data_IF_126755721256
#
_entry.id   IF_126755721256
#
_cell.length_a   1.000
_cell.length_b   1.000
_cell.length_c   1.000
_cell.angle_alpha   90.00
_cell.angle_beta   90.00
_cell.angle_gamma   90.00
#
_symmetry.space_group_name_H-M   'P 1'
#
loop_
_entity.id
_entity.type
_entity.pdbx_description
1 polymer ?
#
# COMPACT_ATOMS: atom_id res chain seq x y z
N UNK A 1 2.92 -8.29 -23.17
CA UNK A 1 2.19 -7.94 -22.35
C UNK A 1 2.08 -6.94 -21.57
N UNK A 2 1.25 -6.18 -21.59
CA UNK A 2 1.42 -4.80 -20.61
C UNK A 2 1.67 -5.30 -19.25
N UNK A 3 2.11 -3.72 -18.56
CA UNK A 3 1.86 -4.58 -16.95
C UNK A 3 0.93 -4.53 -16.58
N UNK A 4 -0.37 -3.40 -17.08
CA UNK A 4 -1.81 -3.26 -16.80
C UNK A 4 -2.78 -4.52 -17.46
N UNK A 5 -2.49 -5.45 -18.49
CA UNK A 5 -2.54 -6.98 -19.04
C UNK A 5 -2.46 -7.40 -17.68
N UNK A 6 -1.01 -7.92 -17.21
CA UNK A 6 -1.10 -8.77 -16.34
C UNK A 6 -1.16 -8.51 -15.34
N UNK A 7 -1.55 -7.12 -14.65
CA UNK A 7 -1.95 -7.62 -13.74
C UNK A 7 -3.68 -7.43 -13.40
N UNK A 8 -4.53 -7.54 -14.93
CA UNK A 8 -5.51 -7.65 -14.93
C UNK A 8 -6.03 -9.21 -14.78
N UNK A 9 -4.91 -10.07 -15.47
CA UNK A 9 -5.24 -11.79 -15.64
C UNK A 9 -4.83 -12.04 -14.32
N UNK A 10 -3.70 -11.19 -13.38
CA UNK A 10 -3.66 -11.85 -12.03
C UNK A 10 -4.79 -11.67 -10.93
N UNK A 11 -5.56 -10.55 -11.02
CA UNK A 11 -6.71 -10.02 -10.49
C UNK A 11 -8.06 -10.69 -10.87
N UNK A 12 -8.15 -11.45 -12.20
CA UNK A 12 -8.86 -12.67 -12.32
C UNK A 12 -8.85 -13.87 -11.68
N UNK A 13 -7.41 -14.36 -12.00
CA UNK A 13 -7.29 -15.33 -11.39
C UNK A 13 -7.37 -15.09 -9.61
N UNK A 14 -7.05 -14.26 -9.32
CA UNK A 14 -7.59 -14.19 -7.58
C UNK A 14 -8.54 -14.28 -7.15
N UNK A 15 -9.77 -13.14 -8.48
CA UNK A 15 -10.84 -13.55 -8.29
C UNK A 15 -11.68 -15.18 -8.06
N UNK A 16 -11.57 -15.64 -9.08
CA UNK A 16 -11.99 -16.86 -9.53
C UNK A 16 -11.45 -18.06 -8.46
N UNK A 17 -10.45 -17.86 -8.06
CA UNK A 17 -9.91 -18.68 -6.46
C UNK A 17 -10.48 -18.02 -5.46
N UNK A 18 -10.77 -16.76 -4.95
CA UNK A 18 -11.41 -16.39 -3.68
C UNK A 18 -13.28 -16.45 -3.97
N UNK A 19 -13.29 -16.36 -5.13
CA UNK A 19 -14.58 -16.78 -5.12
C UNK A 19 -15.54 -18.13 -5.04
N UNK A 20 -14.39 -19.11 -5.27
CA UNK A 20 -14.82 -20.57 -4.61
C UNK A 20 -14.54 -20.84 -3.42
N UNK A 21 -14.30 -20.09 -2.82
CA UNK A 21 -13.64 -20.49 -1.38
C UNK A 21 -14.30 -20.45 -0.34
N UNK A 22 -14.57 -21.65 0.36
CA UNK A 22 -15.59 -21.92 1.49
C UNK A 22 -15.11 -22.08 2.74
N UNK A 23 -15.09 -20.58 3.10
CA UNK A 23 -13.99 -20.86 4.31
C UNK A 23 -14.67 -21.43 5.65
N UNK A 24 -16.03 -22.46 5.67
CA UNK A 24 -15.93 -23.22 6.54
C UNK A 24 -15.43 -24.61 6.77
N UNK A 25 -15.08 -24.67 5.67
CA UNK A 25 -13.89 -26.11 4.73
C UNK A 25 -12.44 -25.63 5.38
N UNK A 26 -12.33 -24.66 5.37
CA UNK A 26 -10.62 -24.35 6.27
C UNK A 26 -10.56 -25.14 7.84
N UNK A 27 -9.44 -25.76 7.86
CA UNK A 27 -9.09 -26.11 9.24
C UNK A 27 -8.43 -24.25 9.91
N UNK A 28 -8.59 -24.17 11.56
CA UNK A 28 -8.00 -22.86 11.66
C UNK A 28 -6.76 -22.68 10.96
N UNK A 29 -5.70 -23.66 11.39
CA UNK A 29 -3.94 -23.40 10.90
C UNK A 29 -4.19 -23.29 9.41
N UNK A 30 -5.18 -23.99 8.51
CA UNK A 30 -4.94 -23.12 7.50
C UNK A 30 -5.57 -22.07 6.69
N UNK A 31 -6.68 -21.32 7.68
CA UNK A 31 -7.32 -20.38 7.38
C UNK A 31 -6.15 -19.12 7.96
N UNK A 32 -5.64 -19.54 9.19
CA UNK A 32 -4.60 -18.22 9.42
C UNK A 32 -3.39 -18.12 7.92
N UNK A 33 -3.20 -19.32 7.50
CA UNK A 33 -2.26 -19.15 6.52
C UNK A 33 -2.36 -18.74 5.08
N UNK A 34 -3.93 -18.71 5.08
CA UNK A 34 -4.30 -18.32 4.18
C UNK A 34 -4.46 -16.82 4.34
N UNK A 35 -5.09 -16.09 5.74
CA UNK A 35 -4.89 -14.81 5.48
C UNK A 35 -3.79 -14.30 5.61
N UNK A 36 -2.77 -14.75 5.75
CA UNK A 36 -1.15 -14.15 5.91
C UNK A 36 -0.71 -14.30 3.96
N UNK A 37 -1.37 -15.26 3.16
CA UNK A 37 -1.11 -14.79 1.77
C UNK A 37 -1.91 -13.33 1.23
N UNK A 38 -3.12 -13.44 2.02
CA UNK A 38 -4.05 -12.46 1.06
C UNK A 38 -3.09 -11.17 2.07
N UNK A 39 -2.97 -11.54 2.98
CA UNK A 39 -2.40 -9.78 3.52
C UNK A 39 -1.12 -9.67 2.78
N UNK A 40 -0.21 -10.80 2.50
CA UNK A 40 0.95 -10.17 1.64
C UNK A 40 1.04 -9.49 0.83
N UNK A 41 -0.34 -10.28 -0.09
CA UNK A 41 -0.76 -10.21 -1.44
C UNK A 41 -1.00 -8.12 -1.37
N UNK A 42 -2.38 -7.69 -0.52
CA UNK A 42 -2.46 -6.75 -0.19
C UNK A 42 -1.61 -5.60 0.30
N UNK A 43 -0.36 -5.71 0.73
CA UNK A 43 0.61 -5.00 0.87
C UNK A 43 1.20 -4.71 0.18
N UNK A 44 1.76 -5.56 -0.91
CA UNK A 44 2.18 -5.38 -2.56
C UNK A 44 1.21 -3.69 -3.34
N UNK A 45 -0.33 -4.85 -2.78
CA UNK A 45 -1.23 -3.53 -4.00
C UNK A 45 -0.92 -2.48 -3.40
N UNK A 46 -1.81 -2.67 -2.07
CA UNK A 46 -1.22 -1.18 -1.63
C UNK A 46 -0.15 -0.40 -2.00
N UNK A 47 1.20 -0.61 -2.10
CA UNK A 47 2.32 0.27 -2.24
C UNK A 47 2.22 0.21 -3.79
N UNK A 48 1.20 -0.35 -4.94
CA UNK A 48 1.35 -0.48 -6.34
C UNK A 48 -0.06 0.61 -6.28
N UNK A 49 -1.10 0.84 -5.48
CA UNK A 49 -1.81 1.88 -5.32
C UNK A 49 -1.03 3.36 -5.13
N UNK A 50 -0.72 3.41 -4.07
CA UNK A 50 -0.21 5.04 -3.87
C UNK A 50 1.23 4.97 -4.80
N UNK A 51 1.72 4.36 -5.04
CA UNK A 51 3.13 4.74 -6.26
C UNK A 51 2.06 5.26 -7.71
N UNK A 52 1.33 4.30 -8.18
CA UNK A 52 0.48 4.88 -9.27
C UNK A 52 -0.35 6.20 -9.13
N UNK A 53 -0.81 6.03 -7.86
CA UNK A 53 -1.76 7.53 -7.53
C UNK A 53 -1.00 8.39 -7.50
N UNK A 54 0.57 8.52 -7.09
CA UNK A 54 1.44 9.68 -7.16
C UNK A 54 1.43 10.08 -8.91
N UNK A 55 2.12 8.88 -9.30
CA UNK A 55 1.96 9.39 -11.04
C UNK A 55 0.24 9.72 -11.62
N UNK A 56 -0.36 9.39 -11.30
CA UNK A 56 -1.84 10.52 -11.62
C UNK A 56 -1.68 11.24 -11.03
N UNK A 57 -1.24 12.06 -9.67
CA UNK A 57 -1.24 12.97 -9.50
C UNK A 57 -0.19 14.28 -10.36
N UNK A 58 1.10 13.72 -10.79
CA UNK A 58 2.24 14.62 -11.32
C UNK A 58 1.43 14.06 -12.66
N UNK A 59 0.92 13.66 -13.60
CA UNK A 59 0.56 13.56 -14.81
C UNK A 59 -0.94 14.98 -14.66
N UNK A 60 -1.05 14.96 -13.99
CA UNK A 60 -2.21 16.15 -14.00
C UNK A 60 -3.70 15.91 -15.06
N UNK A 61 -3.36 14.51 -14.98
CA UNK A 61 -5.08 14.17 -15.76
C UNK A 61 -6.06 14.33 -14.91
N UNK A 62 -5.93 14.06 -13.54
CA UNK A 62 -7.50 14.70 -12.37
C UNK A 62 -7.64 16.60 -13.58
N UNK A 63 -7.17 16.97 -14.33
CA UNK A 63 -7.62 18.40 -14.25
C UNK A 63 -8.66 18.80 -14.89
N UNK A 64 -8.93 17.60 -15.83
CA UNK A 64 -9.75 17.31 -17.06
C UNK A 64 -11.27 17.23 -16.59
N UNK A 65 -11.09 16.44 -15.14
CA UNK A 65 -12.19 16.08 -14.43
C UNK A 65 -13.65 16.98 -14.03
N UNK A 66 -13.11 17.99 -13.31
CA UNK A 66 -13.54 18.87 -12.92
C UNK A 66 -13.23 19.30 -11.06
N UNK A 67 -12.64 17.94 -11.01
CA UNK A 67 -12.21 17.60 -9.04
C UNK A 67 -11.85 19.05 -8.79
N UNK A 68 -11.40 19.08 -7.27
CA UNK A 68 -11.21 20.18 -6.84
C UNK A 68 -8.99 19.93 -6.47
N UNK A 69 -8.78 18.69 -6.50
CA UNK A 69 -7.62 18.30 -6.64
C UNK A 69 -7.36 17.25 -7.03
N UNK A 70 -6.03 16.21 -7.09
CA UNK A 70 -5.83 14.92 -7.47
C UNK A 70 -6.59 14.07 -6.68
N UNK A 71 -5.98 14.15 -4.97
CA UNK A 71 -7.23 13.07 -3.89
C UNK A 71 -8.40 13.02 -4.36
N UNK A 72 -9.10 14.50 -4.50
CA UNK A 72 -10.62 14.03 -4.42
C UNK A 72 -10.81 13.22 -6.25
N UNK A 73 -10.23 13.41 -7.23
CA UNK A 73 -10.25 12.77 -8.29
C UNK A 73 -9.81 11.20 -8.09
N UNK A 74 -8.84 10.79 -7.24
CA UNK A 74 -8.61 9.54 -7.11
C UNK A 74 -9.41 8.80 -6.05
N UNK A 75 -9.95 9.29 -5.24
CA UNK A 75 -10.58 9.20 -4.03
C UNK A 75 -12.43 8.60 -4.26
N UNK A 76 -12.44 9.67 -5.51
CA UNK A 76 -14.03 9.15 -6.33
C UNK A 76 -13.95 8.19 -7.14
N UNK A 77 -12.95 8.06 -8.18
CA UNK A 77 -12.49 6.92 -8.80
C UNK A 77 -12.51 5.86 -8.22
N UNK A 78 -11.46 5.51 -7.18
CA UNK A 78 -11.90 4.52 -6.96
C UNK A 78 -12.61 3.60 -5.53
N UNK A 79 -13.30 5.15 -4.83
CA UNK A 79 -14.39 4.61 -3.91
C UNK A 79 -13.59 4.37 -2.43
N UNK A 80 -12.40 5.45 -2.54
CA UNK A 80 -11.66 5.66 -1.05
C UNK A 80 -12.30 6.72 -0.24
N UNK A 81 -11.37 7.63 0.95
CA UNK A 81 -11.28 8.32 1.11
C UNK A 81 -10.51 9.84 0.72
N UNK A 82 -10.70 10.53 0.81
CA UNK A 82 -9.70 11.54 0.50
C UNK A 82 -8.82 11.60 0.89
N UNK A 83 -8.85 11.85 2.36
CA UNK A 83 -8.25 11.44 3.73
C UNK A 83 -7.08 10.58 3.51
N UNK A 84 -7.82 9.26 3.35
CA UNK A 84 -6.77 7.86 2.77
C UNK A 84 -5.35 8.28 1.60
N UNK A 85 -6.28 9.12 0.30
CA UNK A 85 -5.58 9.20 -0.90
C UNK A 85 -4.42 10.53 -0.37
N UNK A 86 -4.90 11.30 0.56
CA UNK A 86 -3.64 12.03 1.11
C UNK A 86 -2.69 11.98 1.57
N UNK A 87 -2.95 10.76 2.62
CA UNK A 87 -1.31 10.06 3.49
C UNK A 87 -0.74 9.26 2.44
N UNK A 88 -1.36 8.65 1.31
CA UNK A 88 -0.68 7.57 0.53
C UNK A 88 -0.12 8.70 -1.00
N UNK A 89 -0.52 9.87 -1.01
CA UNK A 89 0.52 10.91 -1.72
C UNK A 89 1.38 11.47 -0.95
N UNK A 90 1.09 11.99 0.47
CA UNK A 90 2.54 12.27 0.99
C UNK A 90 3.31 11.28 1.28
N UNK A 91 2.82 10.24 1.93
CA UNK A 91 3.98 8.89 1.84
C UNK A 91 4.51 8.68 0.44
N UNK A 92 4.03 8.25 -0.47
CA UNK A 92 4.96 8.76 -2.25
C UNK A 92 5.49 9.38 -2.22
N UNK A 93 5.46 11.23 -2.07
CA UNK A 93 6.48 12.12 -1.92
C UNK A 93 7.56 11.90 -0.91
N UNK A 94 7.24 11.29 0.58
CA UNK A 94 8.76 11.02 1.35
C UNK A 94 9.22 9.89 1.27
N UNK A 95 9.04 9.17 0.50
CA UNK A 95 9.28 8.16 0.28
C UNK A 95 10.41 7.96 -1.45
N UNK A 96 10.48 9.34 -2.32
CA UNK A 96 11.41 9.40 -3.27
C UNK A 96 13.10 9.79 -2.23
N UNK A 97 13.07 10.34 -0.78
CA UNK A 97 14.34 10.60 -0.63
C UNK A 97 14.78 8.88 0.77
N UNK A 98 13.75 8.25 1.01
CA UNK A 98 13.92 6.74 2.18
C UNK A 98 13.89 5.59 0.75
N UNK A 99 14.93 5.36 0.07
CA UNK A 99 15.10 4.59 -0.64
C UNK A 99 14.99 3.23 -0.18
N UNK A 100 15.56 3.06 1.75
CA UNK A 100 15.23 1.43 2.00
C UNK A 100 13.61 1.22 2.40
N UNK A 101 13.26 2.50 3.15
CA UNK A 101 11.58 2.30 3.03
C UNK A 101 11.05 2.07 1.72
N UNK A 102 11.33 2.30 0.87
CA UNK A 102 10.43 2.44 -0.75
C UNK A 102 10.78 1.19 -1.04
N UNK A 103 12.06 0.49 -0.85
CA UNK A 103 12.15 -0.65 -1.46
C UNK A 103 11.24 -1.79 -0.62
N UNK A 104 11.77 -1.80 0.80
CA UNK A 104 10.44 -2.47 1.52
C UNK A 104 8.78 -2.58 1.50
N UNK A 105 8.22 -1.25 1.34
CA UNK A 105 7.25 -0.85 0.65
C UNK A 105 6.80 -1.74 -0.34
N UNK A 106 7.31 -1.65 -1.66
CA UNK A 106 7.11 -1.91 -2.45
C UNK A 106 7.12 -3.62 -2.61
N UNK A 107 7.68 -4.31 -1.98
CA UNK A 107 8.34 -5.69 -1.80
C UNK A 107 7.03 -6.45 -0.53
N UNK A 108 5.84 -5.20 -0.29
CA UNK A 108 4.89 -5.87 1.02
C UNK A 108 5.38 -6.21 1.70
N UNK A 109 6.47 -5.92 2.36
CA UNK A 109 7.16 -6.51 3.69
C UNK A 109 6.81 -5.21 4.92
N UNK A 110 6.26 -4.01 4.27
CA UNK A 110 5.79 -3.59 5.14
C UNK A 110 4.29 -3.10 4.60
N UNK A 111 3.40 -3.16 5.41
CA UNK A 111 2.39 -2.69 5.95
C UNK A 111 2.34 -1.13 4.86
N UNK A 112 0.88 -0.36 4.74
CA UNK A 112 0.80 0.99 4.46
C UNK A 112 0.71 1.34 5.08
N UNK A 113 -0.37 1.36 6.57
CA UNK A 113 0.56 2.31 7.88
C UNK A 113 1.95 2.37 8.39
N UNK A 114 2.76 1.06 7.97
CA UNK A 114 3.61 1.49 8.88
C UNK A 114 4.86 2.23 7.89
N UNK A 115 4.62 1.73 6.72
CA UNK A 115 5.02 2.99 5.52
C UNK A 115 4.97 4.09 6.00
N UNK A 116 4.25 4.55 6.21
CA UNK A 116 3.53 5.66 6.07
C UNK A 116 4.43 6.84 7.69
N UNK A 117 4.06 5.61 8.79
CA UNK A 117 4.95 5.91 10.02
C UNK A 117 6.15 6.18 10.15
N UNK A 118 7.06 5.14 9.41
CA UNK A 118 8.10 5.35 9.02
C UNK A 118 8.62 6.33 8.39
N UNK A 119 7.85 6.60 7.11
CA UNK A 119 8.02 8.17 5.91
C UNK A 119 8.17 9.01 6.79
N UNK A 120 7.00 9.51 7.35
CA UNK A 120 7.50 10.54 8.05
C UNK A 120 7.77 10.61 9.25
N UNK A 121 8.21 10.09 10.42
CA UNK A 121 9.49 10.25 11.15
C UNK A 121 10.57 10.18 10.67
N UNK A 122 11.03 9.58 9.33
CA UNK A 122 12.64 9.18 8.45
C UNK A 122 12.56 11.01 7.74
N UNK A 123 11.55 11.41 7.15
CA UNK A 123 11.44 12.22 6.78
C UNK A 123 11.84 13.83 7.46
N UNK A 124 11.68 13.72 9.52
CA UNK A 124 12.00 14.59 10.27
C UNK A 124 13.65 14.49 11.02
N UNK A 125 13.31 13.06 10.50
CA UNK A 125 15.48 12.88 10.55
C UNK A 125 15.76 11.91 10.03
N UNK A 126 16.37 11.79 8.87
CA UNK A 126 16.87 10.45 7.73
C UNK A 126 17.55 9.81 8.53
N UNK A 127 18.44 9.39 9.10
CA UNK A 127 19.27 8.36 9.97
C UNK A 127 18.29 7.52 10.75
N UNK A 128 17.24 8.08 11.04
CA UNK A 128 16.55 6.79 11.41
C UNK A 128 15.37 5.93 10.86
N UNK A 129 15.73 5.82 9.45
CA UNK A 129 15.28 5.53 8.16
C UNK A 129 15.08 3.94 8.57
N UNK A 130 17.07 3.25 9.08
CA UNK A 130 17.62 1.99 8.95
C UNK A 130 16.80 1.61 10.45
N UNK A 131 16.86 2.43 11.37
CA UNK A 131 16.69 1.85 12.82
C UNK A 131 15.41 1.40 12.80
N UNK A 132 14.31 2.57 12.30
CA UNK A 132 12.62 2.06 12.51
C UNK A 132 12.67 0.85 11.41
N UNK A 133 12.50 0.76 10.44
CA UNK A 133 12.81 -0.71 9.46
C UNK A 133 13.01 -1.74 10.17
N UNK A 134 14.13 -1.79 10.84
CA UNK A 134 14.71 -2.46 11.86
C UNK A 134 13.86 -3.18 12.70
N UNK A 135 13.34 -2.10 13.43
CA UNK A 135 11.82 -2.28 14.46
C UNK A 135 10.69 -3.15 14.12
N UNK A 136 10.83 -2.23 12.65
CA UNK A 136 9.52 -2.95 12.12
C UNK A 136 9.00 -4.30 11.80
N UNK A 137 10.48 -4.55 11.22
CA UNK A 137 10.57 -6.40 10.91
C UNK A 137 9.75 -7.17 12.50
N UNK A 138 10.34 -7.14 13.71
CA UNK A 138 10.48 -7.52 14.80
C UNK A 138 8.95 -6.84 15.79
N UNK A 139 8.16 -6.42 15.49
CA UNK A 139 7.30 -4.94 16.23
C UNK A 139 5.82 -5.92 15.04
N UNK A 140 4.89 -5.94 16.18
CA UNK A 140 3.51 -6.00 15.72
C UNK A 140 3.01 -4.87 15.78
N UNK A 141 2.19 -4.26 14.32
CA UNK A 141 1.85 -3.01 14.06
C UNK A 141 1.50 -1.81 15.90
N UNK A 142 1.39 -2.36 16.55
CA UNK A 142 0.80 -1.87 17.97
C UNK A 142 1.93 -0.77 18.52
N UNK A 143 3.19 -1.19 18.12
CA UNK A 143 3.95 -0.71 18.70
C UNK A 143 4.76 0.23 18.18
N UNK A 144 4.45 0.51 17.11
CA UNK A 144 4.79 1.58 15.80
C UNK A 144 4.01 2.94 15.89
N UNK A 145 2.88 2.74 16.39
CA UNK A 145 2.15 3.83 16.53
C UNK A 145 2.49 4.96 17.48
N UNK A 146 2.99 4.41 18.72
CA UNK A 146 3.13 4.85 20.31
C UNK A 146 4.34 5.45 20.51
N UNK A 147 4.83 5.61 19.54
CA UNK A 147 6.81 6.59 19.14
C UNK A 147 6.33 7.32 18.06
#
# INVERSE_FOLDING_TARGET
>A
MSVLDELQATVATQWAILSALEPGCLSGPDALRLLEVITEGERVLAAGRTLVAKRVEESNVWRASGERSAAHFIAHKTGTSVGRVQAGLETAERLAALPATAEAFRAGTLSEVQAEAIASAAALNPNEERPLLKRSERDTFKQLRDE
#
